data_IF_304032002350
#
_entry.id   IF_304032002350
#
_cell.length_a   1.000
_cell.length_b   1.000
_cell.length_c   1.000
_cell.angle_alpha   90.00
_cell.angle_beta   90.00
_cell.angle_gamma   90.00
#
_symmetry.space_group_name_H-M   'P 1'
#
loop_
_entity.id
_entity.type
_entity.pdbx_description
1 polymer ?
#
# COMPACT_ATOMS: atom_id res chain seq x y z
N UNK A 1 -4.98 -12.06 10.96
CA UNK A 1 -4.21 -11.32 10.30
C UNK A 1 -3.07 -11.44 9.88
N UNK A 2 -2.16 -10.90 11.05
CA UNK A 2 -0.92 -11.56 10.55
C UNK A 2 -0.43 -12.62 11.15
N UNK A 3 0.17 -13.32 10.17
CA UNK A 3 0.51 -14.31 10.18
C UNK A 3 1.83 -14.90 10.54
N UNK A 4 2.86 -14.59 10.28
CA UNK A 4 4.63 -14.30 10.43
C UNK A 4 4.95 -13.13 10.50
N UNK A 5 5.94 -13.01 11.55
CA UNK A 5 6.17 -11.59 11.95
C UNK A 5 7.95 -11.99 12.14
N UNK A 6 9.17 -11.13 11.65
CA UNK A 6 10.27 -11.64 11.88
C UNK A 6 11.11 -10.36 12.03
N UNK A 7 11.57 -9.86 12.69
CA UNK A 7 12.47 -8.80 12.83
C UNK A 7 13.76 -8.83 13.23
N UNK A 8 15.30 -8.84 12.40
CA UNK A 8 16.42 -8.42 12.10
C UNK A 8 16.78 -9.81 12.35
N UNK A 9 15.96 -10.78 11.78
CA UNK A 9 16.08 -12.32 11.32
C UNK A 9 15.74 -13.03 12.22
N UNK A 10 15.20 -12.61 13.47
CA UNK A 10 14.11 -13.73 14.32
C UNK A 10 12.52 -13.56 14.39
N UNK A 11 12.26 -14.79 14.72
CA UNK A 11 10.74 -14.83 14.72
C UNK A 11 9.81 -14.49 16.00
N UNK A 12 9.03 -13.13 15.64
CA UNK A 12 8.26 -12.24 16.94
C UNK A 12 7.02 -13.01 16.75
N UNK A 13 6.52 -12.62 18.23
CA UNK A 13 4.73 -12.62 18.01
C UNK A 13 4.59 -10.82 18.12
N UNK A 14 4.20 -10.47 17.11
CA UNK A 14 3.73 -9.41 16.72
C UNK A 14 2.11 -8.73 17.15
N UNK A 15 1.77 -10.15 17.50
CA UNK A 15 0.30 -9.65 18.40
C UNK A 15 0.45 -8.89 19.70
N UNK A 16 1.62 -9.46 20.18
CA UNK A 16 1.43 -8.56 21.75
C UNK A 16 2.21 -7.07 21.63
N UNK A 17 2.50 -6.87 20.21
CA UNK A 17 2.89 -5.13 20.13
C UNK A 17 1.91 -4.36 19.56
N UNK A 18 1.12 -4.89 18.37
CA UNK A 18 0.01 -4.40 17.64
C UNK A 18 -1.22 -4.17 18.35
N UNK A 19 -1.63 -2.87 18.57
CA UNK A 19 -2.72 -2.38 18.82
C UNK A 19 -3.77 -2.29 18.46
N UNK A 20 -4.71 -2.66 17.99
CA UNK A 20 -5.90 -2.29 17.26
C UNK A 20 -6.77 -1.27 16.98
N UNK A 21 -6.82 -0.63 15.94
CA UNK A 21 -7.09 0.63 15.89
C UNK A 21 -8.48 0.57 14.80
N UNK A 22 -9.48 1.22 14.78
CA UNK A 22 -10.37 1.52 14.30
C UNK A 22 -10.46 2.54 12.95
N UNK A 23 -10.57 2.51 11.59
CA UNK A 23 -10.25 3.76 10.70
C UNK A 23 -11.30 2.90 9.79
N UNK A 24 -11.41 4.35 8.68
CA UNK A 24 -12.37 4.23 7.99
C UNK A 24 -12.37 3.03 6.67
N UNK A 25 -10.86 2.68 6.74
CA UNK A 25 -10.34 1.73 5.94
C UNK A 25 -10.61 0.02 6.60
N UNK A 26 -11.70 0.20 7.79
CA UNK A 26 -11.61 -1.19 8.21
C UNK A 26 -10.52 -0.45 9.91
N UNK A 27 -10.90 -2.34 10.08
CA UNK A 27 -9.94 -2.90 11.06
C UNK A 27 -8.24 -2.64 10.96
N UNK A 28 -7.56 -1.48 11.37
CA UNK A 28 -6.33 -1.61 11.38
C UNK A 28 -5.56 -1.64 12.26
N UNK A 29 -3.64 -2.28 12.45
CA UNK A 29 -3.40 -2.94 13.24
C UNK A 29 -2.03 -1.67 13.53
N UNK A 30 -1.73 -0.86 14.84
CA UNK A 30 -0.56 -0.49 14.92
C UNK A 30 0.47 -1.29 15.51
N UNK A 31 1.63 -1.35 14.78
CA UNK A 31 2.84 -2.49 15.38
C UNK A 31 3.68 -1.34 15.71
N UNK A 32 4.20 -1.34 16.99
CA UNK A 32 5.50 -0.62 17.72
C UNK A 32 6.25 -1.50 18.90
N UNK A 33 6.99 -1.86 17.78
CA UNK A 33 8.43 -2.26 18.85
C UNK A 33 9.08 -2.12 19.35
N UNK A 34 9.00 -0.44 19.52
CA UNK A 34 9.97 -0.07 20.69
C UNK A 34 9.59 -0.47 21.87
N UNK A 35 8.63 -0.82 22.45
CA UNK A 35 8.37 -1.58 23.93
C UNK A 35 8.77 -2.59 24.43
N UNK A 36 9.22 -3.60 22.37
CA UNK A 36 9.75 -4.82 23.11
C UNK A 36 11.04 -4.71 23.55
N UNK A 37 11.37 -4.72 24.70
CA UNK A 37 12.22 -4.63 26.19
C UNK A 37 13.37 -5.28 25.53
N UNK A 38 13.70 -6.20 24.64
CA UNK A 38 14.85 -6.91 23.92
C UNK A 38 15.48 -5.36 23.26
N UNK A 39 16.91 -5.62 23.83
CA UNK A 39 17.98 -4.47 23.03
C UNK A 39 18.13 -4.61 21.67
N UNK A 40 17.88 -5.94 21.07
CA UNK A 40 17.94 -6.50 19.71
C UNK A 40 16.51 -5.59 19.10
N UNK A 41 15.13 -5.56 19.34
CA UNK A 41 13.86 -5.25 18.66
C UNK A 41 13.91 -4.20 18.60
N UNK A 42 14.07 -3.05 19.46
CA UNK A 42 13.71 -1.42 19.34
C UNK A 42 14.73 -1.02 18.65
N UNK A 43 15.77 -1.69 18.09
CA UNK A 43 16.46 -0.63 16.68
C UNK A 43 17.14 -2.04 16.04
N UNK A 44 17.28 -1.60 14.52
CA UNK A 44 17.67 -2.01 13.73
C UNK A 44 18.91 -1.74 13.68
N UNK A 45 20.00 -2.87 13.92
CA UNK A 45 21.74 -2.73 13.31
C UNK A 45 22.54 -3.03 12.34
N UNK A 46 21.20 -3.34 11.25
CA UNK A 46 22.31 -3.71 9.98
C UNK A 46 20.90 -3.21 8.91
N UNK A 47 21.35 -2.67 8.05
CA UNK A 47 20.92 -2.76 6.73
C UNK A 47 20.15 -4.13 6.13
N UNK A 48 19.25 -4.15 5.26
CA UNK A 48 19.16 -4.82 4.18
C UNK A 48 17.81 -6.18 4.55
N UNK A 49 16.87 -6.79 3.46
CA UNK A 49 16.05 -7.60 3.83
C UNK A 49 16.09 -8.62 4.89
N UNK A 50 17.00 -9.06 5.27
CA UNK A 50 16.99 -9.59 6.24
C UNK A 50 17.51 -9.74 7.45
N UNK A 51 17.05 -8.09 7.64
CA UNK A 51 17.69 -7.75 9.38
C UNK A 51 16.33 -6.69 9.36
N UNK A 52 15.39 -6.40 8.81
CA UNK A 52 14.13 -5.61 8.75
C UNK A 52 13.68 -6.50 9.59
N UNK A 53 12.02 -5.72 9.11
CA UNK A 53 10.76 -6.47 9.42
C UNK A 53 10.06 -6.96 8.13
N UNK A 54 9.94 -8.37 8.47
CA UNK A 54 9.37 -8.81 7.50
C UNK A 54 7.76 -9.73 7.60
N UNK A 55 6.79 -9.63 7.08
CA UNK A 55 5.67 -9.76 7.40
C UNK A 55 4.80 -10.96 6.57
N UNK A 56 4.68 -11.66 6.94
CA UNK A 56 3.82 -12.43 6.21
C UNK A 56 1.89 -12.29 6.42
N UNK A 57 1.19 -11.87 5.83
CA UNK A 57 -0.27 -11.44 5.98
C UNK A 57 -1.09 -11.99 5.31
N UNK A 58 -2.09 -12.67 6.36
CA UNK A 58 -3.68 -13.30 5.45
C UNK A 58 -5.13 -12.38 5.27
N UNK A 59 -4.87 -11.85 3.67
CA UNK A 59 -5.87 -11.07 3.58
C UNK A 59 -7.35 -11.56 3.80
N UNK A 60 -7.93 -13.13 4.04
CA UNK A 60 -9.17 -13.32 4.33
C UNK A 60 -9.93 -12.94 3.22
N UNK A 61 -9.40 -12.74 1.96
CA UNK A 61 -9.79 -12.47 0.66
C UNK A 61 -12.20 -12.61 0.55
N UNK A 62 -11.96 -14.01 1.04
CA UNK A 62 -13.49 -14.78 1.60
C UNK A 62 -14.45 -14.10 2.46
N UNK A 63 -13.77 -13.14 3.01
CA UNK A 63 -15.09 -12.30 4.28
C UNK A 63 -14.86 -11.15 3.66
N UNK A 64 -14.64 -10.38 2.15
CA UNK A 64 -13.94 -9.41 1.97
C UNK A 64 -15.73 -8.85 1.04
N UNK A 65 -16.24 -7.92 1.41
CA UNK A 65 -17.55 -7.63 1.29
C UNK A 65 -17.49 -6.99 -0.40
N UNK A 66 -18.35 -7.67 -1.34
CA UNK A 66 -18.56 -6.85 -2.32
C UNK A 66 -19.63 -6.08 -2.55
N UNK A 67 -18.85 -4.80 -2.83
CA UNK A 67 -19.31 -3.86 -3.09
C UNK A 67 -20.36 -3.58 -4.29
N UNK A 68 -21.93 -3.57 -4.37
CA UNK A 68 -21.93 -2.93 -5.84
C UNK A 68 -21.94 -1.84 -6.35
N UNK A 69 -21.40 -1.71 -7.74
CA UNK A 69 -20.85 -1.15 -8.78
C UNK A 69 -21.45 0.40 -8.63
N UNK A 70 -22.75 0.77 -8.48
CA UNK A 70 -23.31 1.86 -8.43
C UNK A 70 -23.35 2.88 -7.38
N UNK A 71 -22.14 3.12 -6.39
CA UNK A 71 -21.64 3.36 -4.89
C UNK A 71 -20.70 4.38 -5.46
N UNK A 72 -19.69 4.47 -6.69
CA UNK A 72 -19.07 5.76 -6.96
C UNK A 72 -17.83 5.33 -7.80
N UNK A 73 -16.87 6.02 -8.06
CA UNK A 73 -16.16 5.61 -9.36
C UNK A 73 -15.24 4.76 -9.11
N UNK A 74 -14.79 3.62 -9.94
CA UNK A 74 -14.44 2.27 -9.89
C UNK A 74 -12.90 2.29 -8.89
N UNK A 75 -11.97 3.66 -9.26
CA UNK A 75 -11.25 3.20 -8.79
C UNK A 75 -10.67 4.50 -7.55
N UNK A 76 -11.73 4.15 -6.76
CA UNK A 76 -11.54 4.18 -5.17
C UNK A 76 -11.13 3.48 -4.21
N UNK A 77 -10.14 3.64 -2.97
CA UNK A 77 -9.81 2.76 -2.24
C UNK A 77 -11.15 1.34 -1.29
N UNK A 78 -11.82 2.13 -1.76
CA UNK A 78 -13.33 0.94 -1.87
C UNK A 78 -12.87 -0.42 -2.35
N UNK A 79 -12.20 -0.86 -3.45
CA UNK A 79 -12.20 -1.88 -4.59
C UNK A 79 -10.29 -2.66 -4.14
N UNK A 80 -9.51 -1.71 -4.20
CA UNK A 80 -8.27 -2.60 -3.15
C UNK A 80 -8.23 -3.77 -2.99
N UNK A 81 -7.52 -4.81 -3.14
CA UNK A 81 -7.74 -6.07 -2.54
C UNK A 81 -6.41 -6.09 -1.61
N UNK A 82 -6.16 -6.62 -0.79
CA UNK A 82 -4.69 -6.51 -0.03
C UNK A 82 -5.17 -5.98 0.97
N UNK A 83 -3.57 -5.07 1.74
CA UNK A 83 -3.14 -4.47 2.64
C UNK A 83 -2.47 -2.93 2.34
N UNK A 84 -3.07 -2.32 3.07
CA UNK A 84 -2.38 -0.79 3.28
C UNK A 84 -1.19 -1.09 4.32
N UNK A 85 0.34 -0.40 3.88
CA UNK A 85 0.91 -0.32 5.31
C UNK A 85 1.54 1.09 5.11
N UNK A 86 1.47 1.46 6.22
CA UNK A 86 1.87 3.19 6.63
C UNK A 86 3.12 2.66 7.52
N UNK A 87 4.24 4.02 6.93
CA UNK A 87 5.29 3.80 7.97
C UNK A 87 5.22 5.23 8.50
N UNK A 88 4.95 5.61 9.80
CA UNK A 88 5.20 6.91 10.52
C UNK A 88 5.75 7.42 11.96
N UNK A 89 6.07 7.91 12.39
CA UNK A 89 6.48 8.35 13.72
C UNK A 89 5.70 7.77 14.76
N UNK A 90 6.38 6.98 15.74
CA UNK A 90 5.69 6.53 17.20
C UNK A 90 4.32 7.20 17.70
N UNK A 91 4.81 8.37 17.51
CA UNK A 91 4.42 9.92 18.41
C UNK A 91 2.73 10.34 17.86
N UNK A 92 2.69 10.07 16.66
CA UNK A 92 1.85 10.95 15.32
C UNK A 92 0.55 9.80 15.13
N UNK A 93 -0.61 10.30 15.49
CA UNK A 93 -1.85 9.72 15.75
C UNK A 93 -2.42 9.45 14.46
N UNK A 94 -1.79 9.95 13.14
CA UNK A 94 -2.83 10.07 12.06
C UNK A 94 -2.02 9.50 10.97
N UNK A 95 -2.25 8.61 10.05
CA UNK A 95 -1.71 8.16 8.99
C UNK A 95 -1.92 9.15 7.67
N UNK A 96 -2.65 10.07 7.75
CA UNK A 96 -2.96 10.45 6.60
C UNK A 96 -2.20 11.51 5.52
N UNK A 97 -0.94 11.48 6.37
CA UNK A 97 0.10 12.41 5.73
C UNK A 97 1.29 11.22 5.63
N UNK A 98 1.55 9.98 5.97
CA UNK A 98 2.24 9.48 5.82
C UNK A 98 2.12 8.39 4.33
N UNK A 99 3.56 8.42 3.34
CA UNK A 99 3.25 7.49 2.18
C UNK A 99 3.26 5.77 2.48
N UNK A 100 2.50 5.51 1.89
CA UNK A 100 1.78 4.17 1.91
C UNK A 100 2.43 3.27 1.21
N UNK A 101 2.40 1.74 1.22
CA UNK A 101 2.48 0.73 0.15
C UNK A 101 1.17 0.29 0.35
N UNK A 102 0.99 -0.24 -1.16
CA UNK A 102 -0.52 -1.73 -1.31
C UNK A 102 0.10 -2.81 -1.82
N UNK A 103 0.07 -3.62 -0.65
CA UNK A 103 0.16 -5.15 -1.14
C UNK A 103 -0.45 -6.11 -1.64
N UNK A 104 -0.60 -6.48 -2.95
CA UNK A 104 -1.77 -7.60 -3.73
C UNK A 104 -1.54 -8.63 -2.67
N UNK A 105 -2.35 -9.47 -2.67
CA UNK A 105 -2.80 -10.80 -2.11
C UNK A 105 -2.00 -11.57 -2.91
N UNK A 106 -0.58 -12.64 -2.70
CA UNK A 106 -0.48 -13.42 -3.03
C UNK A 106 1.14 -12.49 -3.72
N UNK A 107 1.23 -11.91 -3.70
CA UNK A 107 2.74 -10.60 -3.86
C UNK A 107 3.61 -10.61 -2.64
N UNK A 108 5.04 -10.40 -3.10
CA UNK A 108 5.76 -9.84 -2.36
C UNK A 108 6.29 -8.68 -2.36
N UNK A 109 6.33 -7.71 -1.26
CA UNK A 109 6.60 -6.51 -1.83
C UNK A 109 7.52 -6.13 -0.84
N UNK A 110 8.62 -6.04 -1.30
CA UNK A 110 9.91 -5.10 -0.62
C UNK A 110 10.23 -3.46 -0.48
N UNK A 111 10.31 -3.41 0.23
CA UNK A 111 9.90 -1.49 0.91
C UNK A 111 11.48 -1.01 1.68
N UNK A 112 11.84 -0.24 1.27
CA UNK A 112 13.01 0.05 1.82
C UNK A 112 12.76 1.60 2.27
N UNK A 113 13.14 2.03 3.57
CA UNK A 113 12.29 3.58 4.10
C UNK A 113 13.61 3.89 4.51
N UNK A 114 13.91 5.20 3.61
CA UNK A 114 14.66 6.34 3.94
C UNK A 114 14.21 7.38 5.48
N UNK A 115 14.14 7.08 6.97
CA UNK A 115 13.98 8.69 7.69
C UNK A 115 14.83 9.70 7.73
N UNK A 116 14.20 10.65 7.19
CA UNK A 116 14.49 12.25 7.03
C UNK A 116 13.62 12.96 8.01
N UNK A 117 14.67 13.03 8.60
CA UNK A 117 14.49 14.52 10.28
C UNK A 117 13.99 15.55 9.22
N UNK A 118 13.17 16.56 9.61
CA UNK A 118 13.03 17.82 8.98
C UNK A 118 12.60 18.66 10.12
N UNK A 119 13.35 19.90 10.25
CA UNK A 119 13.66 20.93 10.95
C UNK A 119 13.35 22.02 10.45
N UNK A 120 11.55 22.95 10.94
CA UNK A 120 11.53 24.05 10.26
C UNK A 120 11.79 25.08 11.08
N UNK A 121 11.91 26.43 10.75
CA UNK A 121 12.44 27.72 11.97
C UNK A 121 10.93 27.80 11.79
N UNK A 122 11.28 27.97 13.51
CA UNK A 122 9.74 28.66 14.16
C UNK A 122 10.01 30.86 13.76
N UNK A 123 8.61 30.59 13.98
CA UNK A 123 8.05 32.12 14.16
C UNK A 123 9.33 33.08 14.07
N UNK A 124 9.27 32.73 15.71
CA UNK A 124 10.63 33.84 16.27
C UNK A 124 11.92 34.25 15.33
N UNK A 125 12.34 33.20 14.29
CA UNK A 125 13.76 32.50 13.36
C UNK A 125 13.26 32.54 12.30
N UNK A 126 12.17 33.48 11.61
CA UNK A 126 11.63 34.27 10.42
C UNK A 126 10.73 32.94 9.72
N UNK A 127 10.46 31.67 10.14
CA UNK A 127 9.40 31.12 9.64
C UNK A 127 8.12 31.00 10.17
N UNK A 128 7.06 29.40 10.25
CA UNK A 128 5.82 30.11 10.19
C UNK A 128 5.47 28.44 10.89
N UNK A 129 6.51 27.47 11.39
CA UNK A 129 5.94 26.52 12.22
C UNK A 129 5.70 26.74 13.64
N UNK A 130 5.31 25.60 14.57
CA UNK A 130 4.67 25.66 16.09
C UNK A 130 5.04 24.02 16.39
N UNK A 131 5.03 24.23 17.32
CA UNK A 131 5.22 22.40 17.92
C UNK A 131 3.82 22.66 19.09
N UNK A 132 3.31 24.00 19.40
CA UNK A 132 2.35 24.18 20.15
C UNK A 132 0.68 23.85 19.56
N UNK A 133 -0.16 23.64 20.70
CA UNK A 133 -1.49 23.87 20.20
C UNK A 133 -1.96 25.02 20.55
N UNK A 134 -3.25 25.14 19.60
CA UNK A 134 -3.73 26.52 19.56
C UNK A 134 -4.74 26.72 20.38
N UNK A 135 -4.97 27.88 21.37
CA UNK A 135 -5.53 27.70 22.79
C UNK A 135 -7.05 27.43 22.73
N UNK A 136 -7.62 27.45 21.68
CA UNK A 136 -9.43 26.78 21.98
C UNK A 136 -8.90 25.25 22.04
N UNK A 137 -7.91 25.09 21.97
CA UNK A 137 -8.18 23.62 21.74
C UNK A 137 -7.31 23.05 23.63
N UNK A 138 -8.37 22.68 24.46
CA UNK A 138 -7.66 22.39 26.25
C UNK A 138 -7.54 21.12 25.82
N UNK A 139 -6.22 19.93 26.30
CA UNK A 139 -5.82 19.13 26.07
C UNK A 139 -6.24 18.20 26.90
N UNK A 140 -7.35 18.81 28.07
CA UNK A 140 -7.22 18.05 29.09
C UNK A 140 -9.55 17.77 28.60
N UNK A 141 -9.74 17.97 27.90
CA UNK A 141 -10.79 18.01 27.30
C UNK A 141 -10.83 16.96 26.33
N UNK A 142 -9.94 16.14 25.83
CA UNK A 142 -9.57 15.08 24.78
C UNK A 142 -8.92 14.31 25.20
N UNK A 143 -9.00 13.98 26.51
CA UNK A 143 -8.22 12.73 27.35
C UNK A 143 -7.13 12.33 27.10
N UNK A 144 -6.27 13.60 27.32
CA UNK A 144 -4.71 13.43 25.93
C UNK A 144 -3.85 13.65 27.03
N UNK A 145 -3.84 12.87 27.85
CA UNK A 145 -2.31 12.58 28.37
C UNK A 145 -1.39 12.25 27.44
N UNK A 146 -0.55 13.14 26.82
CA UNK A 146 0.82 12.67 26.36
C UNK A 146 0.67 12.34 24.93
N UNK A 147 -0.15 13.35 24.01
CA UNK A 147 0.45 13.66 22.83
C UNK A 147 1.10 14.97 21.61
N UNK A 148 2.25 14.78 21.55
CA UNK A 148 2.98 15.80 21.15
C UNK A 148 2.05 16.07 19.68
N UNK A 149 2.23 17.27 19.54
CA UNK A 149 1.38 18.68 18.06
C UNK A 149 1.70 18.00 17.06
N UNK A 150 0.35 17.88 15.98
CA UNK A 150 1.37 17.47 14.71
C UNK A 150 0.34 18.46 13.60
N UNK A 151 0.17 18.84 12.55
CA UNK A 151 -0.50 19.44 11.61
C UNK A 151 -1.81 18.91 11.18
N UNK A 152 -2.09 17.44 10.97
CA UNK A 152 -2.30 16.55 10.83
C UNK A 152 -3.74 16.27 12.26
N UNK A 153 -3.17 16.40 13.39
CA UNK A 153 -3.67 15.89 14.48
C UNK A 153 -4.46 17.26 14.33
N UNK A 154 -4.21 18.25 14.13
CA UNK A 154 -4.67 19.50 14.57
C UNK A 154 -5.74 20.02 13.25
N UNK A 155 -5.51 19.66 12.27
CA UNK A 155 -6.53 19.64 11.28
C UNK A 155 -7.98 18.91 11.37
N UNK A 156 -7.57 17.40 11.90
CA UNK A 156 -8.77 16.49 11.77
C UNK A 156 -9.58 16.83 13.31
N UNK A 157 -8.67 17.96 14.39
CA UNK A 157 -9.78 18.58 15.61
C UNK A 157 -10.29 19.47 14.92
N UNK A 158 -9.73 20.35 13.75
CA UNK A 158 -10.56 21.32 12.85
C UNK A 158 -11.98 20.83 12.58
N UNK A 159 -11.42 19.74 11.77
CA UNK A 159 -12.95 19.50 10.65
C UNK A 159 -13.80 18.81 12.20
N UNK A 160 -13.13 17.83 12.94
CA UNK A 160 -14.39 17.46 13.96
C UNK A 160 -15.13 18.34 14.80
N UNK A 161 -14.68 19.46 15.27
CA UNK A 161 -15.47 20.63 15.59
C UNK A 161 -16.40 21.43 14.76
N UNK A 162 -16.11 21.02 13.62
CA UNK A 162 -16.60 21.74 12.05
C UNK A 162 -18.18 20.73 12.15
N UNK A 163 -17.76 19.74 11.92
CA UNK A 163 -18.73 18.52 12.29
C UNK A 163 -19.76 18.60 13.05
N UNK A 164 -19.03 18.40 14.22
CA UNK A 164 -19.84 18.63 15.76
C UNK A 164 -21.14 19.79 15.58
N UNK A 165 -20.76 20.98 15.44
CA UNK A 165 -21.33 22.34 15.27
C UNK A 165 -22.28 22.17 14.32
N UNK A 166 -22.00 21.63 13.00
CA UNK A 166 -23.04 21.26 11.72
C UNK A 166 -23.87 20.41 12.07
N UNK A 167 -23.24 18.85 11.58
CA UNK A 167 -23.96 18.12 12.17
C UNK A 167 -24.42 17.59 13.25
N UNK A 168 -23.78 17.86 14.66
CA UNK A 168 -24.02 17.22 15.75
C UNK A 168 -23.44 16.16 16.12
N UNK A 169 -23.07 15.88 15.12
CA UNK A 169 -21.70 13.87 15.09
C UNK A 169 -20.62 14.49 14.48
N UNK A 170 -19.84 13.54 14.19
CA UNK A 170 -18.43 13.18 13.90
C UNK A 170 -18.20 12.18 12.60
N UNK A 171 -18.07 12.82 12.07
CA UNK A 171 -17.48 11.37 10.94
C UNK A 171 -16.32 10.23 11.54
N UNK A 172 -16.91 8.93 11.13
CA UNK A 172 -15.49 8.54 11.40
C UNK A 172 -14.46 8.61 11.08
N UNK A 173 -14.30 9.45 9.97
CA UNK A 173 -12.64 9.95 9.52
C UNK A 173 -12.01 10.84 10.07
N UNK A 174 -12.55 11.42 10.97
CA UNK A 174 -12.32 12.67 11.84
C UNK A 174 -11.97 12.50 13.56
N UNK A 175 -12.69 11.26 13.67
CA UNK A 175 -12.84 10.83 14.70
C UNK A 175 -11.35 10.57 15.88
N UNK A 176 -10.71 11.23 16.37
CA UNK A 176 -9.73 10.82 17.15
C UNK A 176 -10.39 10.40 18.16
N UNK A 177 -9.75 9.13 18.26
CA UNK A 177 -10.21 8.27 19.78
C UNK A 177 -10.77 9.03 20.90
N UNK A 178 -9.86 9.82 21.25
CA UNK A 178 -9.36 10.81 22.68
C UNK A 178 -10.23 11.43 22.37
N UNK A 179 -10.54 12.44 21.59
CA UNK A 179 -10.60 13.43 21.62
C UNK A 179 -12.51 14.17 21.77
N UNK A 180 -12.94 13.19 22.09
CA UNK A 180 -15.00 13.68 21.99
C UNK A 180 -15.36 12.43 22.63
N UNK A 181 -16.22 12.70 23.37
CA UNK A 181 -17.70 11.69 24.47
C UNK A 181 -18.68 12.28 23.41
N UNK A 182 -18.22 12.76 21.84
CA UNK A 182 -19.18 12.96 20.85
C UNK A 182 -19.85 11.59 20.27
N UNK A 183 -21.19 11.71 19.86
CA UNK A 183 -21.89 10.29 19.30
C UNK A 183 -20.83 10.16 17.60
N UNK A 184 -20.35 9.30 17.16
CA UNK A 184 -19.93 9.01 15.51
C UNK A 184 -21.41 8.89 15.22
N UNK A 185 -20.90 9.87 13.50
CA UNK A 185 -22.32 9.76 12.93
C UNK A 185 -22.19 8.31 12.22
N UNK A 186 -23.77 7.63 11.84
CA UNK A 186 -23.77 6.85 11.42
C UNK A 186 -23.60 7.22 9.62
N UNK A 187 -23.20 5.99 8.74
CA UNK A 187 -22.91 6.26 7.44
C UNK A 187 -24.00 7.28 6.63
N UNK A 188 -25.44 7.12 6.92
CA UNK A 188 -26.21 7.55 6.69
C UNK A 188 -26.96 8.94 7.14
N UNK A 189 -26.34 9.71 8.22
CA UNK A 189 -26.34 10.77 8.83
C UNK A 189 -25.16 11.18 8.13
N UNK A 190 -24.16 10.70 8.51
CA UNK A 190 -22.72 11.75 7.55
C UNK A 190 -23.31 12.41 6.06
N UNK A 191 -24.12 11.03 5.30
CA UNK A 191 -24.05 12.01 4.02
C UNK A 191 -24.77 12.57 4.19
N UNK A 192 -25.95 12.60 4.77
CA UNK A 192 -26.84 13.55 4.86
C UNK A 192 -26.23 14.91 5.63
N UNK A 193 -25.50 14.96 6.05
CA UNK A 193 -25.30 16.27 6.53
C UNK A 193 -23.86 16.88 5.45
N UNK A 194 -23.28 15.97 4.89
CA UNK A 194 -22.37 16.64 3.31
C UNK A 194 -23.30 17.00 2.74
N UNK A 195 -24.39 16.55 2.30
CA UNK A 195 -25.09 16.82 1.09
C UNK A 195 -25.48 17.86 1.16
N UNK A 196 -25.90 18.40 2.79
CA UNK A 196 -26.76 19.55 3.22
C UNK A 196 -25.91 20.53 2.94
N UNK A 197 -24.72 20.53 3.60
CA UNK A 197 -23.39 21.32 3.15
C UNK A 197 -23.23 21.87 1.68
N UNK A 198 -22.78 20.61 1.06
CA UNK A 198 -22.50 20.85 -0.77
C UNK A 198 -23.72 21.89 -1.20
N UNK A 199 -24.94 21.74 -0.93
CA UNK A 199 -26.20 22.31 -1.37
C UNK A 199 -26.20 23.52 -1.19
N UNK A 200 -25.63 24.17 0.39
CA UNK A 200 -25.13 25.52 0.42
C UNK A 200 -24.41 26.40 -0.09
N UNK A 201 -23.22 25.68 -0.12
CA UNK A 201 -21.77 26.23 -0.98
C UNK A 201 -22.16 26.49 -2.29
N UNK A 202 -22.97 25.67 -2.93
CA UNK A 202 -23.12 25.67 -4.73
C UNK A 202 -23.80 27.20 -4.54
N UNK A 203 -24.56 27.97 -3.81
CA UNK A 203 -25.22 28.80 -3.37
C UNK A 203 -24.46 29.96 -3.80
N UNK A 204 -23.43 30.27 -2.87
CA UNK A 204 -22.61 31.49 -2.61
C UNK A 204 -21.36 31.41 -3.52
N UNK A 205 -20.44 30.76 -3.97
CA UNK A 205 -19.32 30.73 -4.88
C UNK A 205 -18.50 29.37 -5.37
N UNK A 206 -18.35 29.42 -6.58
CA UNK A 206 -17.61 28.15 -7.12
C UNK A 206 -16.40 27.46 -6.34
N UNK A 207 -17.51 26.41 -5.94
CA UNK A 207 -16.28 25.28 -4.93
C UNK A 207 -15.22 25.47 -4.50
N UNK A 208 -15.25 26.49 -3.49
CA UNK A 208 -13.50 26.32 -2.75
C UNK A 208 -14.37 25.50 -1.49
N UNK A 209 -14.02 24.35 -1.17
CA UNK A 209 -13.94 23.48 0.11
C UNK A 209 -15.24 23.56 1.06
N UNK A 210 -15.90 22.09 1.14
CA UNK A 210 -16.98 21.77 1.87
C UNK A 210 -16.20 22.06 3.43
N UNK A 211 -14.82 21.86 3.13
CA UNK A 211 -14.11 22.08 4.75
C UNK A 211 -13.62 23.47 5.13
N UNK A 212 -13.29 23.54 6.62
CA UNK A 212 -12.73 24.97 6.96
C UNK A 212 -11.42 24.78 6.31
N UNK A 213 -10.98 26.18 6.18
CA UNK A 213 -9.09 26.05 5.76
C UNK A 213 -8.78 25.91 7.34
N UNK A 214 -8.89 25.45 8.77
CA UNK A 214 -7.98 25.28 9.45
C UNK A 214 -6.64 26.23 9.85
N UNK A 215 -6.58 27.52 9.48
CA UNK A 215 -5.42 28.46 9.84
C UNK A 215 -5.43 28.68 11.10
N UNK A 216 -5.58 28.18 11.99
CA UNK A 216 -4.94 28.12 13.38
C UNK A 216 -3.86 26.52 13.48
N UNK A 217 -3.70 25.81 12.57
CA UNK A 217 -2.95 24.88 12.42
C UNK A 217 -2.28 24.82 11.48
N UNK A 218 -0.84 25.36 12.46
CA UNK A 218 0.67 25.57 11.91
C UNK A 218 1.25 23.81 11.60
N UNK A 219 2.13 23.98 10.78
CA UNK A 219 3.09 22.92 10.20
C UNK A 219 3.95 22.91 11.68
N UNK A 220 4.46 21.46 12.22
CA UNK A 220 5.21 21.19 12.87
C UNK A 220 6.69 21.69 12.83
N UNK A 221 7.45 22.35 13.60
CA UNK A 221 8.85 22.38 13.14
C UNK A 221 9.56 21.00 13.35
N UNK A 222 9.22 19.87 13.96
CA UNK A 222 10.42 19.00 13.79
C UNK A 222 9.22 18.12 13.62
N UNK A 223 9.83 16.98 13.12
CA UNK A 223 9.39 16.27 11.97
C UNK A 223 10.13 14.99 11.59
N UNK A 224 9.89 13.53 11.51
CA UNK A 224 10.13 12.68 11.09
C UNK A 224 9.34 12.33 9.76
N UNK A 225 9.83 12.33 8.54
CA UNK A 225 8.91 11.67 7.35
C UNK A 225 10.09 10.73 7.25
N UNK A 226 9.26 9.69 6.55
CA UNK A 226 9.61 8.22 6.27
C UNK A 226 9.31 8.28 4.77
N UNK A 227 10.32 8.36 4.01
CA UNK A 227 10.29 8.44 2.60
C UNK A 227 10.14 6.60 1.68
N UNK A 228 9.40 5.73 1.12
CA UNK A 228 9.55 4.42 0.64
C UNK A 228 9.67 4.75 -0.69
N UNK A 229 10.54 3.37 -0.64
CA UNK A 229 11.07 2.46 -2.50
C UNK A 229 10.44 1.65 -2.31
N UNK A 230 9.29 1.19 -3.24
CA UNK A 230 8.71 -0.76 -3.01
C UNK A 230 9.23 -0.97 -4.37
N UNK A 231 9.74 -2.48 -4.63
CA UNK A 231 10.01 -3.58 -5.19
C UNK A 231 8.91 -4.30 -5.21
N UNK A 232 8.40 -4.60 -6.45
CA UNK A 232 7.08 -5.69 -6.50
C UNK A 232 7.44 -6.79 -6.76
N UNK A 233 7.91 -7.73 -5.87
CA UNK A 233 8.50 -8.94 -6.09
C UNK A 233 7.35 -10.25 -7.20
N UNK A 234 7.23 -11.31 -7.46
CA UNK A 234 6.79 -11.94 -8.30
C UNK A 234 6.51 -12.96 -7.02
N UNK A 235 5.36 -14.17 -7.20
CA UNK A 235 4.37 -14.80 -6.34
C UNK A 235 5.28 -15.43 -5.36
N UNK A 236 5.09 -15.76 -4.45
CA UNK A 236 5.80 -17.08 -3.64
C UNK A 236 6.12 -18.17 -4.29
N UNK A 237 8.07 -18.55 -4.28
CA UNK A 237 8.56 -19.51 -4.71
C UNK A 237 8.01 -20.61 -3.80
N UNK A 238 8.20 -22.25 -3.97
CA UNK A 238 8.21 -23.51 -3.74
C UNK A 238 9.04 -23.25 -2.52
N UNK A 239 10.01 -22.77 -2.57
CA UNK A 239 11.00 -23.22 -1.41
C UNK A 239 10.28 -22.34 -0.61
N UNK A 240 9.52 -20.84 -0.84
CA UNK A 240 8.92 -20.31 -0.06
C UNK A 240 7.92 -20.59 0.87
N UNK A 241 7.37 -21.25 0.07
CA UNK A 241 6.17 -21.88 0.43
C UNK A 241 6.12 -23.39 1.32
N UNK A 242 7.06 -24.28 1.28
CA UNK A 242 7.86 -25.48 2.42
C UNK A 242 8.54 -24.99 3.30
N UNK A 243 9.15 -23.42 3.06
CA UNK A 243 9.30 -23.01 4.62
C UNK A 243 8.04 -22.19 5.65
N UNK A 244 6.82 -21.44 4.82
CA UNK A 244 5.49 -21.47 5.67
C UNK A 244 5.14 -22.89 6.04
N UNK A 245 4.81 -23.56 5.28
CA UNK A 245 4.34 -25.53 5.91
C UNK A 245 5.08 -25.43 6.82
N UNK A 246 6.16 -25.84 6.72
CA UNK A 246 7.47 -25.86 8.31
C UNK A 246 6.80 -25.42 9.22
N UNK A 247 6.37 -24.41 9.13
CA UNK A 247 6.11 -23.05 10.36
C UNK A 247 4.56 -23.48 10.60
N UNK A 248 3.48 -23.11 9.88
CA UNK A 248 2.41 -24.16 10.06
C UNK A 248 1.99 -25.07 9.29
N UNK A 249 1.95 -26.40 9.35
CA UNK A 249 1.48 -27.28 8.71
C UNK A 249 -0.19 -27.39 8.23
N UNK A 250 -0.91 -26.38 8.51
CA UNK A 250 -2.19 -26.20 8.12
C UNK A 250 -2.17 -24.78 6.72
N UNK A 251 -1.03 -24.46 6.36
CA UNK A 251 -0.38 -24.14 5.45
C UNK A 251 0.03 -24.29 3.91
N UNK A 252 -0.62 -25.46 3.34
CA UNK A 252 -0.11 -26.37 2.54
C UNK A 252 0.05 -25.19 1.27
N UNK A 253 0.65 -25.81 -0.01
CA UNK A 253 0.93 -25.07 -1.33
C UNK A 253 -0.40 -25.11 -1.55
N UNK A 254 -1.69 -26.09 -1.39
CA UNK A 254 -2.84 -25.62 -2.25
C UNK A 254 -3.60 -24.32 -1.19
N UNK A 255 -3.23 -24.72 -0.13
CA UNK A 255 -4.59 -23.66 0.80
C UNK A 255 -4.12 -22.28 0.08
N UNK A 256 -2.41 -21.84 -0.07
CA UNK A 256 -1.65 -20.45 -0.32
C UNK A 256 -2.66 -20.13 -1.58
N UNK A 257 -1.92 -21.08 -2.69
CA UNK A 257 -2.92 -21.03 -3.84
C UNK A 257 -4.05 -20.48 -4.11
N UNK A 258 -5.36 -21.15 -3.13
CA UNK A 258 -6.69 -20.76 -3.49
C UNK A 258 -6.89 -19.58 -2.78
N UNK A 259 -6.18 -19.36 -1.52
CA UNK A 259 -6.20 -17.71 -1.43
C UNK A 259 -5.97 -16.75 -2.66
N UNK A 260 -4.91 -17.29 -3.10
CA UNK A 260 -4.05 -16.17 -4.34
C UNK A 260 -5.50 -16.46 -5.99
N UNK A 261 -5.50 -17.61 -5.68
CA UNK A 261 -6.29 -17.75 -7.12
C UNK A 261 -7.60 -16.99 -7.09
N UNK A 262 -8.43 -16.35 -5.73
CA UNK A 262 -9.93 -15.66 -6.12
C UNK A 262 -9.06 -14.15 -5.99
N UNK A 263 -8.31 -13.58 -6.73
CA UNK A 263 -8.23 -12.24 -7.15
C UNK A 263 -7.91 -12.82 -8.72
N UNK A 264 -7.76 -14.00 -9.31
CA UNK A 264 -7.86 -14.14 -11.01
C UNK A 264 -8.97 -14.78 -11.78
N UNK A 265 -10.18 -15.02 -10.31
CA UNK A 265 -11.29 -14.96 -10.51
C UNK A 265 -12.16 -14.28 -10.62
N UNK A 266 -11.78 -13.11 -9.94
CA UNK A 266 -12.51 -11.65 -10.11
C UNK A 266 -13.41 -11.31 -11.24
N UNK A 267 -13.08 -11.85 -12.73
CA UNK A 267 -14.20 -11.86 -13.54
C UNK A 267 -15.42 -12.68 -13.55
N UNK A 268 -16.49 -12.17 -12.56
CA UNK A 268 -17.59 -12.63 -12.21
C UNK A 268 -18.87 -12.59 -13.00
N UNK A 269 -19.59 -13.89 -13.33
CA UNK A 269 -20.65 -14.22 -14.07
C UNK A 269 -21.55 -12.78 -14.64
N UNK A 270 -21.22 -12.30 -13.92
CA UNK A 270 -22.06 -10.47 -14.11
C UNK A 270 -21.17 -9.25 -14.85
N UNK A 271 -19.82 -9.57 -14.61
CA UNK A 271 -18.87 -8.49 -15.75
C UNK A 271 -18.77 -9.22 -16.91
N UNK A 272 -18.44 -11.17 -16.98
CA UNK A 272 -18.50 -11.83 -17.74
C UNK A 272 -19.87 -11.45 -19.12
N UNK A 273 -21.30 -11.50 -18.24
CA UNK A 273 -22.72 -11.28 -18.89
C UNK A 273 -22.51 -9.88 -19.56
N UNK A 274 -22.09 -8.60 -18.94
CA UNK A 274 -21.71 -7.66 -19.56
C UNK A 274 -21.22 -7.67 -20.53
N UNK A 275 -20.31 -8.23 -20.52
CA UNK A 275 -19.16 -8.09 -22.07
C UNK A 275 -19.72 -8.84 -22.81
N UNK A 276 -20.69 -9.96 -22.94
CA UNK A 276 -21.23 -11.15 -23.83
C UNK A 276 -22.40 -10.16 -24.44
N UNK A 277 -22.82 -9.03 -23.49
CA UNK A 277 -24.25 -8.51 -23.51
C UNK A 277 -24.08 -6.98 -24.47
N UNK A 278 -22.61 -6.83 -24.28
CA UNK A 278 -22.02 -5.87 -24.99
C UNK A 278 -21.75 -5.86 -26.64
N UNK A 279 -20.97 -6.94 -26.27
CA UNK A 279 -20.60 -7.67 -27.59
C UNK A 279 -21.66 -8.58 -28.56
N UNK A 280 -22.93 -8.97 -27.61
CA UNK A 280 -23.79 -8.96 -28.84
C UNK A 280 -24.67 -7.76 -29.33
N UNK A 281 -24.52 -6.48 -28.35
CA UNK A 281 -25.02 -5.23 -29.10
C UNK A 281 -23.94 -4.09 -30.47
N UNK A 282 -22.39 -5.14 -30.08
CA UNK A 282 -21.61 -4.85 -31.30
C UNK A 282 -21.59 -5.57 -32.56
N UNK A 283 -22.10 -6.63 -32.05
CA UNK A 283 -22.64 -7.95 -33.37
C UNK A 283 -24.14 -7.29 -34.13
N UNK A 284 -24.63 -6.67 -32.87
CA UNK A 284 -26.22 -6.21 -33.98
C UNK A 284 -25.84 -4.78 -34.64
N UNK A 285 -24.97 -4.20 -34.35
CA UNK A 285 -24.50 -2.72 -35.14
C UNK A 285 -23.85 -3.46 -36.09
N UNK A 286 -22.95 -4.21 -36.57
CA UNK A 286 -22.13 -4.02 -37.39
C UNK A 286 -21.05 -6.33 -37.59
N UNK A 287 -22.20 -6.98 -38.16
CA UNK A 287 -21.77 -7.88 -37.84
C UNK A 287 -20.50 -8.59 -38.67
N UNK A 288 -20.45 -7.61 -40.03
CA UNK A 288 -19.29 -8.35 -39.97
C UNK A 288 -17.93 -7.43 -39.85
N UNK A 289 -17.53 -6.14 -39.60
CA UNK A 289 -16.97 -6.01 -38.21
C UNK A 289 -16.37 -6.46 -37.34
N UNK A 290 -17.64 -6.91 -36.48
CA UNK A 290 -17.08 -7.88 -35.45
C UNK A 290 -16.21 -9.13 -35.56
N UNK A 291 -16.87 -10.13 -36.44
CA UNK A 291 -16.58 -10.87 -37.17
C UNK A 291 -14.89 -10.64 -37.48
N UNK A 292 -14.26 -9.52 -38.51
CA UNK A 292 -13.61 -9.45 -38.37
C UNK A 292 -12.45 -8.85 -37.50
N UNK A 293 -12.84 -8.02 -36.35
CA UNK A 293 -12.56 -7.90 -35.01
C UNK A 293 -11.69 -8.94 -34.25
N UNK A 294 -13.28 -10.15 -33.80
CA UNK A 294 -12.65 -11.04 -33.19
C UNK A 294 -11.78 -11.87 -33.59
N UNK A 295 -11.90 -12.32 -35.09
CA UNK A 295 -11.04 -13.20 -35.89
C UNK A 295 -9.26 -12.46 -35.24
N UNK A 296 -9.15 -10.89 -36.04
CA UNK A 296 -7.76 -10.31 -35.41
C UNK A 296 -7.57 -10.60 -33.86
N UNK A 297 -8.14 -10.31 -33.00
CA UNK A 297 -7.85 -10.91 -31.16
C UNK A 297 -7.18 -12.28 -31.21
N UNK A 298 -8.54 -13.01 -31.87
CA UNK A 298 -8.12 -14.15 -31.43
C UNK A 298 -6.54 -15.00 -32.25
N UNK A 299 -6.39 -14.55 -33.10
CA UNK A 299 -4.94 -14.52 -34.04
C UNK A 299 -3.85 -13.67 -33.02
N UNK A 300 -4.37 -12.04 -32.29
CA UNK A 300 -3.35 -11.71 -31.82
C UNK A 300 -2.93 -12.47 -30.16
N UNK A 301 -4.18 -13.42 -29.85
CA UNK A 301 -3.69 -14.08 -28.57
C UNK A 301 -2.63 -15.27 -28.60
N UNK A 302 -3.78 -16.13 -29.53
CA UNK A 302 -3.14 -17.41 -29.97
C UNK A 302 -1.59 -17.03 -29.86
N UNK A 303 -0.64 -15.55 -30.86
CA UNK A 303 0.53 -15.27 -31.13
C UNK A 303 1.08 -14.94 -29.74
N UNK A 304 0.50 -14.13 -28.79
CA UNK A 304 1.01 -13.50 -27.16
C UNK A 304 1.22 -15.42 -26.18
N UNK A 305 0.24 -16.02 -26.45
CA UNK A 305 0.42 -17.73 -25.95
C UNK A 305 1.35 -18.33 -26.21
N UNK A 306 1.82 -18.32 -27.75
CA UNK A 306 2.99 -18.54 -28.53
C UNK A 306 4.32 -18.02 -27.35
N UNK A 307 4.03 -16.89 -28.19
CA UNK A 307 5.64 -15.79 -27.62
C UNK A 307 6.10 -15.73 -26.05
N UNK A 308 4.77 -15.93 -24.99
CA UNK A 308 5.22 -16.58 -23.64
C UNK A 308 5.06 -17.59 -23.01
N UNK A 309 4.91 -18.53 -23.84
CA UNK A 309 5.56 -20.12 -24.17
C UNK A 309 7.07 -19.87 -24.35
N UNK A 310 7.07 -19.77 -25.21
CA UNK A 310 9.23 -19.66 -26.13
C UNK A 310 9.61 -18.88 -25.30
N UNK A 311 9.35 -17.78 -24.48
CA UNK A 311 9.52 -16.81 -23.04
C UNK A 311 9.75 -18.00 -22.09
N UNK A 312 8.66 -18.41 -21.77
CA UNK A 312 8.61 -19.41 -20.46
C UNK A 312 10.08 -20.86 -20.85
N UNK A 313 9.87 -21.56 -22.33
CA UNK A 313 10.92 -22.55 -22.17
C UNK A 313 12.23 -21.88 -22.34
N UNK A 314 12.37 -20.83 -23.07
CA UNK A 314 13.86 -19.59 -22.99
C UNK A 314 14.32 -19.62 -21.06
N UNK A 315 13.58 -19.64 -20.51
CA UNK A 315 13.65 -19.27 -18.88
C UNK A 315 14.27 -20.71 -18.76
N UNK A 316 13.41 -21.55 -18.30
CA UNK A 316 13.62 -23.02 -18.43
C UNK A 316 15.43 -23.64 -18.78
N UNK A 317 15.42 -22.72 -20.29
CA UNK A 317 16.97 -23.36 -20.63
C UNK A 317 18.16 -22.41 -20.03
N UNK A 318 17.69 -21.15 -19.74
CA UNK A 318 18.40 -20.53 -18.87
C UNK A 318 18.83 -20.54 -17.46
N UNK A 319 17.65 -21.38 -16.55
CA UNK A 319 17.72 -22.24 -15.43
C UNK A 319 18.81 -23.38 -15.26
N UNK A 320 18.65 -24.67 -16.47
CA UNK A 320 19.31 -25.44 -16.96
C UNK A 320 20.72 -25.15 -17.52
N UNK A 321 20.91 -23.96 -17.86
CA UNK A 321 22.48 -23.79 -18.05
C UNK A 321 22.67 -23.05 -17.30
N UNK A 322 22.03 -22.13 -15.94
CA UNK A 322 22.52 -22.07 -14.54
C UNK A 322 23.06 -22.72 -13.57
N UNK A 323 22.31 -24.25 -14.28
CA UNK A 323 22.55 -25.51 -13.58
C UNK A 323 23.67 -26.74 -14.09
N UNK A 324 24.47 -26.15 -15.48
CA UNK A 324 25.23 -26.85 -15.95
C UNK A 324 26.35 -26.54 -14.97
N UNK A 325 27.32 -27.33 -14.30
CA UNK A 325 28.88 -27.05 -13.42
C UNK A 325 29.80 -26.70 -14.25
N UNK A 326 29.62 -25.62 -14.63
CA UNK A 326 30.92 -24.79 -14.66
C UNK A 326 32.02 -24.69 -14.15
N UNK A 327 32.74 -25.93 -13.66
CA UNK A 327 33.69 -25.57 -12.97
C UNK A 327 34.46 -24.76 -13.41
N UNK A 328 34.78 -24.08 -12.79
CA UNK A 328 36.12 -23.42 -12.89
C UNK A 328 36.02 -22.00 -11.92
N UNK A 329 37.27 -22.20 -10.47
CA UNK A 329 37.35 -21.37 -9.29
C UNK A 329 37.91 -19.89 -10.32
N UNK A 330 37.16 -18.66 -9.66
CA UNK A 330 37.49 -17.74 -9.67
C UNK A 330 36.54 -16.28 -9.26
N UNK A 331 36.20 -15.73 -7.98
CA UNK A 331 35.49 -14.74 -7.39
C UNK A 331 35.52 -13.49 -8.98
N UNK A 332 34.98 -13.44 -9.21
CA UNK A 332 34.33 -11.81 -10.12
C UNK A 332 32.80 -11.40 -10.18
N UNK A 333 32.74 -10.61 -9.41
CA UNK A 333 31.74 -10.10 -9.14
C UNK A 333 30.98 -9.23 -10.71
N UNK A 334 30.28 -10.02 -11.34
CA UNK A 334 29.50 -9.02 -12.50
C UNK A 334 28.66 -7.47 -12.06
N UNK A 335 29.19 -6.61 -11.82
CA UNK A 335 28.97 -5.57 -11.93
C UNK A 335 28.09 -5.61 -13.58
N UNK A 336 26.47 -4.81 -13.24
CA UNK A 336 25.94 -5.08 -14.53
C UNK A 336 25.43 -3.47 -14.43
N UNK A 337 26.26 -2.85 -15.05
CA UNK A 337 25.96 -1.12 -15.67
C UNK A 337 24.72 -1.34 -16.81
N UNK A 338 24.01 -0.93 -16.81
CA UNK A 338 22.44 -0.95 -17.58
C UNK A 338 23.16 0.42 -17.95
N UNK A 339 23.29 0.70 -19.01
CA UNK A 339 23.39 2.01 -19.76
C UNK A 339 22.26 1.82 -20.83
N UNK A 340 21.51 3.01 -21.49
CA UNK A 340 19.75 2.92 -21.70
C UNK A 340 20.36 2.71 -23.05
N UNK A 341 19.83 2.00 -23.73
CA UNK A 341 19.92 2.25 -25.22
C UNK A 341 18.57 2.88 -26.08
N UNK A 342 19.20 3.95 -27.35
CA UNK A 342 18.32 4.21 -27.79
C UNK A 342 17.40 3.42 -29.14
N UNK A 343 17.13 3.68 -30.22
CA UNK A 343 16.55 2.93 -30.52
C UNK A 343 16.61 2.11 -32.32
N UNK A 344 17.59 1.29 -32.00
CA UNK A 344 17.61 0.33 -33.48
C UNK A 344 17.95 -1.16 -32.90
N UNK A 345 17.38 -2.10 -33.27
CA UNK A 345 17.65 -3.74 -33.35
C UNK A 345 19.11 -4.28 -33.95
N UNK A 346 19.56 -4.68 -32.57
CA UNK A 346 20.37 -5.97 -33.09
C UNK A 346 21.12 -5.81 -31.92
N UNK A 347 21.33 -6.50 -30.57
CA UNK A 347 22.01 -7.08 -30.20
C UNK A 347 23.21 -8.01 -30.58
N UNK A 348 24.36 -7.21 -30.68
CA UNK A 348 25.67 -7.95 -30.93
C UNK A 348 26.32 -7.99 -29.70
N UNK A 349 26.62 -9.63 -29.62
CA UNK A 349 27.40 -9.41 -28.00
C UNK A 349 29.24 -9.94 -28.73
N UNK A 350 29.55 -8.79 -28.42
CA UNK A 350 31.20 -9.00 -28.78
C UNK A 350 31.85 -8.89 -27.82
N UNK A 351 32.34 -10.01 -27.11
CA UNK A 351 33.87 -10.09 -26.30
C UNK A 351 35.03 -9.45 -26.89
N UNK A 352 35.81 -8.60 -26.78
CA UNK A 352 37.37 -8.57 -26.82
C UNK A 352 37.80 -8.61 -25.70
N UNK A 353 38.95 -9.43 -25.83
CA UNK A 353 39.98 -9.90 -24.43
C UNK A 353 41.42 -8.82 -23.84
N UNK A 354 41.12 -8.00 -23.17
CA UNK A 354 42.22 -6.94 -22.65
C UNK A 354 42.82 -7.96 -21.64
N UNK A 355 43.92 -8.46 -22.31
CA UNK A 355 44.97 -8.52 -21.04
C UNK A 355 45.79 -7.31 -20.85
N UNK A 356 46.17 -7.24 -18.75
CA UNK A 356 47.33 -6.43 -18.24
C UNK A 356 48.04 -7.89 -17.31
N UNK A 357 49.17 -7.90 -17.54
CA UNK A 357 50.30 -8.71 -17.15
C UNK A 357 51.03 -7.63 -16.26
N UNK A 358 51.66 -8.28 -15.07
CA UNK A 358 52.68 -7.94 -14.18
C UNK A 358 52.50 -6.79 -13.37
N UNK A 359 52.71 -6.91 -11.85
CA UNK A 359 53.66 -7.47 -11.20
C UNK A 359 52.88 -7.68 -10.07
#
# INVERSE_FOLDING_TARGET
>A
MISVCTFGGQLLDCCDYAEPVSTFLGQCYKLNLTGAGEYLIGRQMQDGINHGLQLVLNSNIDQQFQLPMDIGPPLTSKFETGFRLYAHESKSFTFAGSDWMSVAPGHQVQSSLKASELELLPYDDWGNCSNEWPSDYIQEDYGFELRTYSFSSCQNLCFAKFFKATCSCVPLIYHLKAALESNICSPYQAYKCIREIQRNVTRTEPVRHILPPCYECRLQCNSVVYKSQHNYGGVFSETSLKWLHKMNKSWTEQYVNIKRANHNDHWNQTTAGLAVNALKKLMGINSSLFTDLLLNYRQVHVKKQFEEKQRNDLWKLLDLLALSPRCDRSSHAIEVDIISSTPNNKLVVQGSPTILQGI
#
